data_IF_832965260095
#
_entry.id   IF_832965260095
#
_cell.length_a   1.000
_cell.length_b   1.000
_cell.length_c   1.000
_cell.angle_alpha   90.00
_cell.angle_beta   90.00
_cell.angle_gamma   90.00
#
_symmetry.space_group_name_H-M   'P 1'
#
loop_
_entity.id
_entity.type
_entity.pdbx_description
1 polymer ?
#
# COMPACT_ATOMS: atom_id res chain seq x y z
N UNK A 1 35.75 -9.74 59.61
CA UNK A 1 35.34 -9.79 57.78
C UNK A 1 33.68 -10.06 57.16
N UNK A 2 33.58 -8.81 56.99
CA UNK A 2 32.04 -9.05 56.71
C UNK A 2 31.30 -8.14 55.31
N UNK A 3 30.94 -8.84 54.51
CA UNK A 3 30.45 -8.16 53.12
C UNK A 3 31.22 -7.78 51.78
N UNK A 4 30.70 -9.47 50.91
CA UNK A 4 30.60 -9.26 49.97
C UNK A 4 29.05 -10.12 49.31
N UNK A 5 28.17 -9.17 49.01
CA UNK A 5 26.64 -9.73 48.20
C UNK A 5 26.43 -8.11 47.08
N UNK A 6 27.38 -8.18 46.30
CA UNK A 6 26.95 -7.14 45.06
C UNK A 6 25.75 -8.39 44.23
N UNK A 7 24.66 -7.79 44.37
CA UNK A 7 22.82 -8.30 44.02
C UNK A 7 23.19 -7.96 42.26
N UNK A 8 22.72 -8.74 41.75
CA UNK A 8 23.20 -8.04 39.84
C UNK A 8 21.52 -7.93 39.48
N UNK A 9 20.56 -7.31 40.36
CA UNK A 9 18.78 -7.56 40.34
C UNK A 9 18.74 -5.85 39.64
N UNK A 10 19.69 -5.21 39.61
CA UNK A 10 19.15 -3.50 39.91
C UNK A 10 19.19 -3.48 38.73
N UNK A 11 19.95 -3.37 37.35
CA UNK A 11 20.32 -3.16 35.78
C UNK A 11 19.11 -4.13 35.17
N UNK A 12 18.07 -5.11 35.34
CA UNK A 12 17.51 -5.99 34.17
C UNK A 12 16.23 -4.95 34.46
N UNK A 13 15.60 -4.47 35.47
CA UNK A 13 14.13 -3.95 35.87
C UNK A 13 13.99 -2.42 34.44
N UNK A 14 14.74 -1.98 34.62
CA UNK A 14 14.90 -0.62 33.63
C UNK A 14 15.12 -1.20 32.01
N UNK A 15 15.41 -2.20 32.09
CA UNK A 15 15.86 -3.09 30.66
C UNK A 15 14.41 -3.37 30.27
N UNK A 16 13.80 -4.09 30.91
CA UNK A 16 12.24 -4.77 30.38
C UNK A 16 11.52 -3.54 30.41
N UNK A 17 11.49 -2.38 31.21
CA UNK A 17 10.27 -1.56 31.05
C UNK A 17 10.85 -0.75 29.95
N UNK A 18 11.91 -0.59 29.49
CA UNK A 18 12.33 0.19 28.01
C UNK A 18 11.81 -0.70 27.02
N UNK A 19 11.84 -2.24 26.69
CA UNK A 19 11.63 -3.23 25.86
C UNK A 19 10.13 -3.18 25.75
N UNK A 20 9.13 -3.35 26.85
CA UNK A 20 7.82 -3.20 27.54
C UNK A 20 7.06 -1.91 26.56
N UNK A 21 7.81 -0.72 26.86
CA UNK A 21 7.66 0.48 26.35
C UNK A 21 7.67 0.41 24.69
N UNK A 22 8.67 0.19 23.99
CA UNK A 22 9.05 0.04 22.85
C UNK A 22 7.81 -0.67 21.63
N UNK A 23 7.50 -2.15 22.89
CA UNK A 23 6.74 -3.01 21.90
C UNK A 23 5.38 -2.39 22.11
N UNK A 24 5.01 -1.72 23.25
CA UNK A 24 3.77 -1.27 23.62
C UNK A 24 3.84 -0.40 22.07
N UNK A 25 4.57 0.97 22.21
CA UNK A 25 4.53 1.87 20.98
C UNK A 25 4.81 1.05 19.50
N UNK A 26 5.70 0.47 19.36
CA UNK A 26 5.79 -0.58 18.04
C UNK A 26 4.18 -1.21 17.87
N UNK A 27 3.76 -1.60 18.54
CA UNK A 27 1.82 -2.11 18.68
C UNK A 27 1.04 -1.25 18.15
N UNK A 28 0.79 0.06 19.29
CA UNK A 28 -0.26 1.16 18.88
C UNK A 28 -0.02 1.95 17.23
N UNK A 29 1.53 1.81 16.55
CA UNK A 29 1.89 2.77 15.63
C UNK A 29 1.48 1.12 14.80
N UNK A 30 1.21 -0.06 14.63
CA UNK A 30 1.22 -0.54 13.97
C UNK A 30 -0.37 -0.58 13.39
N UNK A 31 -0.79 -0.66 14.62
CA UNK A 31 -2.67 -0.77 15.28
C UNK A 31 -3.21 0.29 14.41
N UNK A 32 -2.73 1.52 14.80
CA UNK A 32 -2.76 2.66 14.36
C UNK A 32 -2.89 3.04 12.10
N UNK A 33 -1.59 2.65 11.64
CA UNK A 33 -1.58 2.24 10.43
C UNK A 33 -3.14 1.69 9.43
N UNK A 34 -3.21 0.53 10.41
CA UNK A 34 -4.36 -0.08 10.12
C UNK A 34 -5.54 0.25 9.62
N UNK A 35 -6.08 1.60 10.65
CA UNK A 35 -7.24 1.87 10.60
C UNK A 35 -7.03 3.14 10.37
N UNK A 36 -6.14 3.59 8.94
CA UNK A 36 -6.37 3.98 8.12
C UNK A 36 -7.72 4.12 7.05
N UNK A 37 -8.70 4.50 7.72
CA UNK A 37 -10.16 4.68 7.20
C UNK A 37 -10.42 5.43 6.13
N UNK A 38 -10.26 4.63 4.21
CA UNK A 38 -10.66 5.49 3.72
C UNK A 38 -11.77 6.08 3.84
N UNK A 39 -11.45 7.57 3.24
CA UNK A 39 -12.12 9.39 3.44
C UNK A 39 -13.70 9.08 2.56
N UNK A 40 -14.69 9.08 3.24
CA UNK A 40 -15.97 9.38 2.21
C UNK A 40 -16.53 8.38 1.43
N UNK A 41 -18.19 8.72 1.28
CA UNK A 41 -18.73 8.34 0.46
C UNK A 41 -18.95 9.12 -0.51
N UNK A 42 -18.64 8.57 -1.95
CA UNK A 42 -19.13 8.76 -3.24
C UNK A 42 -19.82 7.79 -3.45
N UNK A 43 -21.70 8.00 -4.16
CA UNK A 43 -22.83 7.60 -3.64
C UNK A 43 -21.87 6.02 -4.90
N UNK A 44 -21.97 5.13 -4.24
CA UNK A 44 -20.98 4.34 -5.31
C UNK A 44 -21.83 3.85 -6.82
N UNK A 45 -21.27 4.42 -7.97
CA UNK A 45 -21.84 4.27 -9.22
C UNK A 45 -22.64 2.64 -9.21
N UNK A 46 -23.63 2.01 -10.42
CA UNK A 46 -23.90 0.75 -9.74
C UNK A 46 -23.19 -0.19 -10.51
N UNK A 47 -21.85 0.31 -11.36
CA UNK A 47 -20.60 -0.40 -11.18
C UNK A 47 -20.02 -0.97 -10.53
N UNK A 48 -20.02 0.58 -9.60
CA UNK A 48 -18.62 -0.07 -8.42
C UNK A 48 -19.82 -0.70 -7.38
N UNK A 49 -20.93 -0.46 -7.35
CA UNK A 49 -21.15 -1.36 -6.31
C UNK A 49 -21.47 -2.80 -6.57
N UNK A 50 -21.51 -3.17 -7.72
CA UNK A 50 -21.25 -4.80 -8.61
C UNK A 50 -19.70 -5.32 -8.11
N UNK A 51 -18.92 -4.68 -8.23
CA UNK A 51 -17.24 -4.90 -8.88
C UNK A 51 -16.23 -4.97 -7.56
N UNK A 52 -17.16 -3.58 -6.26
CA UNK A 52 -16.28 -3.60 -4.82
C UNK A 52 -16.87 -4.51 -3.81
N UNK A 53 -16.48 -5.80 -4.17
CA UNK A 53 -16.60 -6.90 -3.43
C UNK A 53 -15.74 -7.28 -2.58
N UNK A 54 -16.10 -8.28 -1.59
CA UNK A 54 -14.70 -9.43 -0.98
C UNK A 54 -13.50 -8.51 -0.46
N UNK A 55 -12.58 -8.74 -1.10
CA UNK A 55 -11.35 -8.45 -0.86
C UNK A 55 -11.19 -6.68 -1.84
N UNK A 56 -12.02 -6.15 -2.90
CA UNK A 56 -11.88 -4.83 -3.55
C UNK A 56 -13.12 -4.56 -3.11
N UNK A 57 -13.50 -4.41 -1.78
CA UNK A 57 -14.42 -3.87 -1.07
C UNK A 57 -14.15 -2.00 -0.98
N UNK A 58 -12.66 -1.87 -1.10
CA UNK A 58 -12.75 -0.48 -0.98
C UNK A 58 -12.42 -0.12 -2.00
N UNK A 59 -12.52 -0.47 -3.56
CA UNK A 59 -12.36 0.07 -4.81
C UNK A 59 -13.37 0.95 -5.10
N UNK A 60 -13.21 2.17 -5.64
CA UNK A 60 -13.80 3.61 -5.66
C UNK A 60 -13.66 3.52 -7.29
N UNK A 61 -15.08 3.25 -8.24
CA UNK A 61 -15.18 3.47 -9.58
C UNK A 61 -15.72 5.18 -10.09
N UNK A 62 -14.90 6.19 -10.07
CA UNK A 62 -15.11 7.25 -10.19
C UNK A 62 -16.62 7.31 -11.15
N UNK A 63 -17.32 8.02 -10.92
CA UNK A 63 -18.77 8.00 -11.22
C UNK A 63 -18.64 9.01 -12.55
N UNK A 64 -17.79 9.89 -12.91
CA UNK A 64 -17.33 10.86 -14.20
C UNK A 64 -15.89 10.94 -14.42
N UNK A 65 -15.79 10.54 -15.90
CA UNK A 65 -14.60 10.52 -16.34
C UNK A 65 -13.72 11.83 -15.92
N UNK A 66 -12.93 11.79 -15.33
CA UNK A 66 -12.39 13.11 -15.71
C UNK A 66 -11.17 12.74 -16.75
N UNK A 67 -10.69 14.32 -17.61
CA UNK A 67 -9.69 14.12 -18.13
C UNK A 67 -8.17 13.85 -17.64
N UNK A 68 -7.41 12.53 -17.65
CA UNK A 68 -6.34 11.86 -17.36
C UNK A 68 -5.52 13.46 -17.91
N UNK A 69 -4.63 14.07 -16.83
CA UNK A 69 -4.07 14.94 -17.27
C UNK A 69 -2.36 14.90 -17.97
N UNK A 70 -1.83 15.94 -18.52
CA UNK A 70 -0.76 15.33 -19.40
C UNK A 70 0.53 15.11 -18.48
N UNK A 71 0.91 14.00 -18.82
CA UNK A 71 2.08 13.72 -18.03
C UNK A 71 3.18 13.11 -19.21
N UNK A 72 4.79 12.94 -18.84
CA UNK A 72 5.16 12.58 -19.70
C UNK A 72 6.33 11.48 -18.79
N UNK A 73 6.73 10.58 -19.16
CA UNK A 73 7.77 9.55 -18.52
C UNK A 73 9.18 8.91 -19.61
N UNK A 74 9.73 8.47 -19.31
CA UNK A 74 11.07 8.50 -19.94
C UNK A 74 11.23 6.66 -20.16
N UNK A 75 10.88 5.82 -21.32
CA UNK A 75 11.31 4.51 -21.21
C UNK A 75 12.60 4.10 -20.42
N UNK A 76 13.17 3.05 -20.99
CA UNK A 76 14.17 2.34 -20.65
C UNK A 76 15.47 3.24 -21.38
N UNK A 77 14.93 3.78 -22.66
CA UNK A 77 16.10 4.19 -23.70
C UNK A 77 15.76 5.41 -23.62
N UNK A 78 14.87 6.50 -22.56
CA UNK A 78 15.29 7.61 -22.60
C UNK A 78 13.99 8.65 -23.17
N UNK A 79 13.57 7.61 -24.29
CA UNK A 79 12.70 8.38 -25.04
C UNK A 79 11.42 8.71 -24.40
N UNK A 80 10.74 9.98 -24.55
CA UNK A 80 10.21 10.56 -23.84
C UNK A 80 8.62 9.64 -24.33
N UNK A 81 7.92 9.13 -23.86
CA UNK A 81 6.27 9.06 -23.61
C UNK A 81 5.32 9.49 -22.88
N UNK A 82 4.40 9.48 -23.39
CA UNK A 82 3.03 10.26 -22.57
C UNK A 82 1.62 9.21 -23.06
N UNK A 83 0.33 9.39 -22.29
CA UNK A 83 -0.26 8.95 -22.51
C UNK A 83 -1.20 9.12 -23.86
N UNK A 84 -0.89 10.49 -24.51
CA UNK A 84 -1.75 10.42 -26.03
C UNK A 84 -1.09 9.57 -26.86
N UNK A 85 -0.02 8.30 -27.02
CA UNK A 85 0.08 7.52 -27.84
C UNK A 85 -0.64 6.30 -27.79
N UNK A 86 -1.64 6.25 -26.80
CA UNK A 86 -2.76 5.44 -26.58
C UNK A 86 -3.69 6.00 -26.37
N UNK A 87 -3.74 7.25 -27.28
CA UNK A 87 -5.39 7.86 -27.75
C UNK A 87 -6.50 6.60 -28.19
N UNK A 88 -8.13 6.73 -28.11
CA UNK A 88 -9.17 5.92 -28.45
C UNK A 88 -8.80 4.03 -28.30
N UNK A 89 -7.68 4.00 -27.02
CA UNK A 89 -7.67 2.54 -26.78
C UNK A 89 -8.01 2.51 -25.11
N UNK A 90 -8.88 1.71 -24.40
CA UNK A 90 -8.73 1.40 -23.21
C UNK A 90 -7.40 0.99 -22.84
N UNK A 91 -6.66 1.77 -21.71
CA UNK A 91 -5.50 1.23 -21.15
C UNK A 91 -5.68 1.47 -19.73
N UNK A 92 -5.22 -0.03 -19.16
CA UNK A 92 -4.77 -0.47 -17.59
C UNK A 92 -3.29 0.40 -17.49
N UNK A 93 -3.54 1.48 -16.77
CA UNK A 93 -1.74 1.90 -15.82
C UNK A 93 -1.86 1.40 -14.75
N UNK A 94 -0.55 0.57 -14.73
CA UNK A 94 0.28 -0.22 -13.19
C UNK A 94 1.00 0.42 -13.14
N UNK A 95 0.98 1.20 -11.72
CA UNK A 95 2.22 1.60 -10.84
C UNK A 95 2.59 0.88 -9.73
N UNK A 96 4.28 0.63 -10.21
CA UNK A 96 4.64 -0.80 -9.46
C UNK A 96 6.34 -0.52 -9.09
N UNK A 97 6.93 -1.60 -8.27
CA UNK A 97 8.17 -1.63 -8.31
C UNK A 97 8.39 -2.63 -7.93
N UNK A 98 10.09 -3.08 -7.77
CA UNK A 98 10.89 -4.08 -7.75
C UNK A 98 10.39 -4.80 -6.49
N UNK A 99 10.37 -3.64 -5.01
CA UNK A 99 10.25 -4.04 -3.64
C UNK A 99 8.61 -4.40 -3.53
N UNK A 100 8.29 -3.64 -4.03
CA UNK A 100 6.62 -3.90 -4.20
C UNK A 100 5.98 -5.58 -4.39
N UNK A 101 6.05 -6.01 -2.91
CA UNK A 101 5.37 -7.56 -2.76
C UNK A 101 4.04 -7.70 -3.24
N UNK A 102 3.11 -7.15 -2.94
CA UNK A 102 1.27 -7.18 -3.50
C UNK A 102 1.40 -7.21 -4.98
N UNK A 103 2.53 -5.89 -5.65
CA UNK A 103 2.28 -5.43 -6.90
C UNK A 103 3.13 -6.93 -7.97
N UNK A 104 4.32 -7.48 -7.30
CA UNK A 104 4.50 -8.67 -8.41
C UNK A 104 3.21 -9.74 -7.82
N UNK A 105 2.61 -9.95 -7.27
CA UNK A 105 2.10 -11.14 -7.12
C UNK A 105 0.94 -10.59 -8.09
N UNK A 106 0.30 -9.52 -8.36
CA UNK A 106 -0.43 -9.24 -9.17
C UNK A 106 -0.29 -9.56 -10.67
N UNK A 107 0.79 -9.46 -11.03
CA UNK A 107 1.61 -9.19 -12.27
C UNK A 107 1.54 -10.41 -12.57
N UNK A 108 0.68 -11.74 -12.59
CA UNK A 108 0.62 -12.67 -13.04
C UNK A 108 -0.49 -13.11 -13.59
N UNK A 109 -1.53 -11.98 -12.91
CA UNK A 109 -2.70 -12.20 -13.40
C UNK A 109 -3.07 -10.77 -14.55
N UNK A 110 -2.24 -9.88 -14.45
CA UNK A 110 -1.92 -8.92 -15.33
C UNK A 110 -1.64 -9.18 -16.83
N UNK A 111 -0.38 -10.10 -16.49
CA UNK A 111 -0.09 -10.69 -17.97
C UNK A 111 -0.93 -11.27 -18.86
N UNK A 112 -1.59 -12.53 -18.21
CA UNK A 112 -2.84 -12.64 -18.27
C UNK A 112 -3.73 -12.62 -19.32
N UNK A 113 -4.32 -11.12 -18.61
CA UNK A 113 -5.33 -10.27 -18.97
C UNK A 113 -4.83 -9.39 -20.05
N UNK A 114 -3.47 -9.03 -20.48
CA UNK A 114 -2.71 -8.56 -21.89
C UNK A 114 -2.71 -9.93 -22.78
N UNK A 115 -2.52 -10.71 -22.41
CA UNK A 115 -2.91 -12.24 -23.69
C UNK A 115 -4.37 -11.80 -24.16
N UNK A 116 -5.34 -11.99 -23.54
CA UNK A 116 -6.78 -12.03 -23.69
C UNK A 116 -7.20 -10.93 -24.54
N UNK A 117 -6.47 -9.64 -24.46
CA UNK A 117 -7.01 -8.47 -24.94
C UNK A 117 -6.52 -8.13 -26.40
#
# INVERSE_FOLDING_TARGET
MTENSGSPVRFGLPALAAILALALGIYWFQADWRKATPSAPATPSTISRKLSTGAMSAFLVMPDRRPVGEFSFQDKKGVNLGLPAWRGRVVLVNLWATWCAPCRREMTALDRLQKKL
#
